data_IF_253387397400
#
_entry.id   IF_253387397400
#
_cell.length_a   1.000
_cell.length_b   1.000
_cell.length_c   1.000
_cell.angle_alpha   90.00
_cell.angle_beta   90.00
_cell.angle_gamma   90.00
#
_symmetry.space_group_name_H-M   'P 1'
#
loop_
_entity.id
_entity.type
_entity.pdbx_description
1 polymer ?
#
# COMPACT_ATOMS: atom_id res chain seq x y z
N UNK A 1 14.44 -7.71 -20.32
CA UNK A 1 14.92 -6.99 -21.85
C UNK A 1 16.23 -7.09 -21.94
N UNK A 2 17.11 -7.48 -22.58
CA UNK A 2 18.75 -7.07 -22.97
C UNK A 2 18.76 -6.18 -23.76
N UNK A 3 19.16 -5.34 -22.81
CA UNK A 3 19.48 -4.16 -23.90
C UNK A 3 21.31 -3.93 -24.57
N UNK A 4 22.10 -4.83 -23.62
CA UNK A 4 22.86 -5.12 -25.03
C UNK A 4 22.58 -6.07 -26.26
N UNK A 5 21.64 -6.54 -26.01
CA UNK A 5 21.38 -7.43 -27.30
C UNK A 5 20.57 -6.54 -28.45
N UNK A 6 19.97 -5.47 -27.50
CA UNK A 6 18.93 -4.74 -28.49
C UNK A 6 19.87 -4.12 -29.68
N UNK A 7 20.95 -3.19 -28.97
CA UNK A 7 21.83 -2.36 -29.33
C UNK A 7 21.89 -3.07 -30.81
N UNK A 8 22.80 -4.14 -30.26
CA UNK A 8 23.67 -5.14 -30.92
C UNK A 8 22.96 -5.29 -32.34
N UNK A 9 21.44 -5.71 -32.12
CA UNK A 9 20.70 -6.11 -33.13
C UNK A 9 20.28 -4.77 -34.22
N UNK A 10 19.78 -3.78 -33.40
CA UNK A 10 19.59 -2.60 -34.13
C UNK A 10 20.94 -1.86 -34.71
N UNK A 11 22.22 -2.61 -34.63
CA UNK A 11 23.29 -2.03 -35.06
C UNK A 11 23.77 -0.62 -34.88
N UNK A 12 23.57 -0.31 -33.27
CA UNK A 12 23.90 1.41 -32.55
C UNK A 12 24.80 0.99 -31.77
N UNK A 13 25.46 1.99 -31.40
CA UNK A 13 26.46 1.86 -30.47
C UNK A 13 25.73 2.21 -29.09
N UNK A 14 26.45 1.58 -28.12
CA UNK A 14 25.56 1.52 -26.62
C UNK A 14 25.52 3.06 -25.55
N UNK A 15 26.63 4.05 -26.53
CA UNK A 15 27.08 5.28 -26.36
C UNK A 15 26.39 6.09 -26.65
N UNK A 16 25.36 5.54 -27.81
CA UNK A 16 24.43 7.16 -28.47
C UNK A 16 23.08 6.57 -28.08
N UNK A 17 22.19 7.43 -28.26
CA UNK A 17 20.61 7.14 -28.19
C UNK A 17 19.97 6.25 -28.82
N UNK A 18 19.90 5.17 -28.88
CA UNK A 18 18.74 4.03 -30.04
C UNK A 18 18.06 4.98 -30.73
N UNK A 19 16.98 5.79 -29.95
CA UNK A 19 15.89 6.05 -31.00
C UNK A 19 16.17 7.30 -31.56
N UNK A 20 16.93 8.11 -31.45
CA UNK A 20 17.97 9.13 -31.85
C UNK A 20 18.76 8.48 -33.37
N UNK A 21 19.63 7.63 -32.86
CA UNK A 21 20.65 7.45 -33.98
C UNK A 21 19.64 6.33 -35.20
N UNK A 22 18.73 5.69 -34.47
CA UNK A 22 17.52 4.67 -35.72
C UNK A 22 16.34 5.96 -36.70
N UNK A 23 16.48 6.92 -36.06
CA UNK A 23 15.79 8.08 -36.72
C UNK A 23 16.76 8.59 -38.06
N UNK A 24 17.84 8.23 -37.68
CA UNK A 24 19.15 8.96 -39.01
C UNK A 24 19.14 7.67 -39.86
N UNK A 25 18.56 6.46 -39.88
CA UNK A 25 19.01 5.66 -40.51
C UNK A 25 18.13 5.67 -41.73
N UNK A 26 18.86 5.34 -43.13
CA UNK A 26 18.24 4.89 -44.20
C UNK A 26 16.70 4.20 -43.71
N UNK A 27 15.76 4.32 -44.55
CA UNK A 27 14.35 3.69 -44.52
C UNK A 27 14.30 2.65 -44.38
N UNK A 28 14.54 1.52 -44.86
CA UNK A 28 14.90 0.06 -44.91
C UNK A 28 15.83 -0.35 -43.11
N UNK A 29 17.15 0.22 -42.84
CA UNK A 29 17.41 -0.12 -42.09
C UNK A 29 16.69 0.29 -40.50
N UNK A 30 16.09 1.51 -40.96
CA UNK A 30 15.23 2.18 -39.67
C UNK A 30 13.93 1.07 -39.28
N UNK A 31 13.51 0.47 -40.47
CA UNK A 31 12.19 -0.60 -40.22
C UNK A 31 12.73 -2.12 -39.63
N UNK A 32 14.07 -2.97 -40.34
CA UNK A 32 14.27 -3.57 -39.73
C UNK A 32 15.29 -3.07 -38.12
N UNK A 33 15.17 -2.27 -37.60
CA UNK A 33 15.81 -1.92 -36.35
C UNK A 33 14.52 -1.01 -35.32
N UNK A 34 12.97 -1.05 -35.88
CA UNK A 34 12.27 -1.06 -35.03
C UNK A 34 11.66 -2.50 -34.76
N UNK A 35 11.70 -3.23 -35.93
CA UNK A 35 10.99 -4.56 -35.69
C UNK A 35 11.90 -5.27 -34.64
N UNK A 36 13.15 -5.55 -34.81
CA UNK A 36 14.13 -5.64 -33.65
C UNK A 36 13.47 -5.21 -32.23
N UNK A 37 13.29 -3.91 -32.19
CA UNK A 37 13.01 -3.03 -31.03
C UNK A 37 11.09 -3.87 -30.57
N UNK A 38 10.30 -4.03 -31.59
CA UNK A 38 9.09 -4.28 -31.18
C UNK A 38 9.01 -5.96 -31.04
N UNK A 39 9.83 -7.11 -31.40
CA UNK A 39 10.23 -8.45 -30.76
C UNK A 39 10.43 -7.96 -29.44
N UNK A 40 11.77 -7.39 -29.02
CA UNK A 40 12.19 -7.41 -27.94
C UNK A 40 10.95 -6.98 -26.80
N UNK A 41 10.40 -5.80 -27.04
CA UNK A 41 9.64 -4.99 -26.35
C UNK A 41 8.49 -6.22 -26.17
N UNK A 42 8.07 -7.33 -27.30
CA UNK A 42 7.02 -8.43 -27.27
C UNK A 42 7.88 -9.19 -25.91
N UNK A 43 8.96 -9.75 -26.33
CA UNK A 43 9.30 -10.61 -25.12
C UNK A 43 9.01 -9.52 -23.49
N UNK A 44 9.56 -8.49 -23.75
CA UNK A 44 9.17 -7.84 -22.18
C UNK A 44 8.17 -8.30 -21.89
N UNK A 45 7.44 -7.88 -22.78
CA UNK A 45 5.98 -7.68 -21.87
C UNK A 45 5.30 -9.04 -21.84
N UNK A 46 6.25 -9.93 -21.74
CA UNK A 46 5.80 -11.58 -21.76
C UNK A 46 6.74 -12.17 -20.19
N UNK A 47 7.69 -11.06 -20.13
CA UNK A 47 8.68 -11.26 -18.74
C UNK A 47 8.35 -9.76 -17.81
N UNK A 48 7.49 -8.93 -17.93
CA UNK A 48 7.14 -7.97 -17.12
C UNK A 48 6.56 -8.40 -15.66
N UNK A 49 7.21 -8.06 -14.56
CA UNK A 49 6.48 -8.45 -13.31
C UNK A 49 6.72 -6.76 -12.60
N UNK A 50 5.98 -6.90 -11.63
CA UNK A 50 5.93 -6.02 -10.74
C UNK A 50 7.28 -6.15 -9.78
N UNK A 51 8.36 -5.21 -9.44
CA UNK A 51 9.13 -4.83 -8.69
C UNK A 51 8.21 -5.12 -6.66
N UNK A 52 8.78 -5.79 -5.83
CA UNK A 52 8.68 -6.60 -4.69
C UNK A 52 8.59 -4.80 -4.14
N UNK A 53 7.27 -5.06 -3.30
CA UNK A 53 6.77 -3.70 -2.70
C UNK A 53 5.69 -2.63 -3.33
N UNK A 54 5.56 -2.52 -4.81
CA UNK A 54 5.30 -2.00 -5.78
C UNK A 54 4.03 -1.87 -5.26
N UNK A 55 3.01 -2.99 -5.16
CA UNK A 55 1.51 -2.92 -4.12
C UNK A 55 1.52 -2.33 -3.49
N UNK A 56 2.23 -2.47 -2.32
CA UNK A 56 2.12 -1.70 -0.93
C UNK A 56 2.73 -0.10 -1.06
N UNK A 57 3.37 0.17 -2.17
CA UNK A 57 3.78 1.47 -2.41
C UNK A 57 2.56 1.83 -2.76
N UNK A 58 1.90 1.43 -3.98
CA UNK A 58 0.66 2.21 -4.75
C UNK A 58 -0.58 2.52 -3.83
N UNK A 59 -0.82 1.39 -3.02
CA UNK A 59 -2.11 1.38 -1.50
C UNK A 59 -1.52 2.59 -0.49
N UNK A 60 0.03 2.48 -0.51
CA UNK A 60 0.31 3.63 0.74
C UNK A 60 0.39 4.84 0.27
N UNK A 61 0.72 5.16 -1.26
CA UNK A 61 -0.12 6.72 -2.46
C UNK A 61 -1.70 6.73 -2.31
N UNK A 62 -1.84 5.76 -2.31
CA UNK A 62 -3.61 6.11 -2.67
C UNK A 62 -3.57 6.71 -1.46
N UNK A 63 -3.89 5.26 -0.37
CA UNK A 63 -4.10 5.98 1.39
C UNK A 63 -3.77 7.15 1.71
N UNK A 64 -2.65 8.13 1.13
CA UNK A 64 -2.22 9.42 1.21
C UNK A 64 -2.92 10.39 0.19
N UNK A 65 -3.84 9.93 -0.89
CA UNK A 65 -4.25 10.79 -1.96
C UNK A 65 -3.31 11.52 -2.83
N UNK A 66 -2.07 10.48 -3.08
CA UNK A 66 -1.30 11.22 -4.03
C UNK A 66 -1.48 10.32 -5.50
N UNK A 67 -1.43 11.53 -6.03
CA UNK A 67 -1.41 10.61 -7.83
C UNK A 67 -0.38 9.95 -8.04
N UNK A 68 -0.33 9.35 -9.46
CA UNK A 68 0.73 8.74 -9.85
C UNK A 68 0.83 9.03 -11.21
N UNK A 69 2.19 9.16 -11.52
CA UNK A 69 2.11 8.80 -13.45
C UNK A 69 3.04 8.20 -13.50
N UNK A 70 3.41 7.49 -14.87
CA UNK A 70 4.69 7.02 -16.06
C UNK A 70 4.94 7.92 -16.58
N UNK A 71 6.28 7.70 -17.14
CA UNK A 71 6.98 8.25 -17.91
C UNK A 71 8.18 7.20 -18.64
N UNK A 72 7.75 6.74 -19.82
CA UNK A 72 8.68 5.35 -20.27
C UNK A 72 8.94 5.96 -21.27
N UNK A 73 10.00 5.10 -21.75
CA UNK A 73 10.85 4.65 -23.54
C UNK A 73 9.82 3.71 -24.08
N UNK A 74 9.18 3.03 -23.46
CA UNK A 74 8.42 1.88 -24.26
C UNK A 74 6.97 2.17 -24.47
N UNK A 75 7.11 1.65 -25.86
CA UNK A 75 5.16 1.74 -26.38
C UNK A 75 4.31 1.84 -25.56
N UNK A 76 3.21 2.57 -26.28
CA UNK A 76 1.82 2.62 -25.66
C UNK A 76 1.31 1.19 -25.18
N UNK A 77 1.53 0.60 -26.11
CA UNK A 77 0.94 -1.14 -26.04
C UNK A 77 1.63 -1.80 -25.17
N UNK A 78 2.80 -1.43 -24.47
CA UNK A 78 3.61 -1.48 -23.71
C UNK A 78 3.23 -1.65 -22.39
N UNK A 79 2.70 -0.07 -21.90
CA UNK A 79 2.08 0.79 -20.68
C UNK A 79 0.96 0.11 -21.09
N UNK A 80 -0.01 0.04 -21.50
CA UNK A 80 -1.63 -0.65 -22.28
C UNK A 80 -1.52 -1.95 -20.93
N UNK A 81 -0.67 -2.85 -21.48
CA UNK A 81 -0.03 -4.44 -21.02
C UNK A 81 0.44 -4.44 -19.76
N UNK A 82 1.24 -2.99 -19.08
CA UNK A 82 1.56 -2.76 -17.79
C UNK A 82 0.07 -2.67 -16.45
N UNK A 83 -0.51 -2.03 -17.44
CA UNK A 83 -2.17 -2.07 -16.79
C UNK A 83 -3.05 -3.17 -16.94
N UNK A 84 -3.18 -3.81 -17.66
CA UNK A 84 -3.85 -4.42 -17.87
C UNK A 84 -3.50 -6.14 -17.32
N UNK A 85 -2.64 -6.29 -17.79
CA UNK A 85 -1.85 -7.65 -17.40
C UNK A 85 -1.22 -7.37 -15.80
N UNK A 86 -0.60 -6.10 -14.86
CA UNK A 86 -0.14 -6.57 -13.80
C UNK A 86 -1.19 -5.40 -13.08
N UNK A 87 -1.34 -4.26 -13.45
CA UNK A 87 -1.87 -3.14 -12.57
C UNK A 87 -3.37 -3.47 -12.12
N UNK A 88 -4.38 -4.08 -13.12
CA UNK A 88 -5.41 -4.52 -12.78
C UNK A 88 -5.49 -5.99 -11.94
N UNK A 89 -4.78 -6.62 -11.90
CA UNK A 89 -5.23 -7.91 -11.20
C UNK A 89 -4.21 -7.62 -9.94
N UNK A 90 -3.47 -6.98 -10.02
CA UNK A 90 -3.00 -6.10 -8.54
C UNK A 90 -3.89 -4.88 -7.83
N UNK A 91 -4.58 -4.86 -8.42
CA UNK A 91 -5.61 -3.77 -7.40
C UNK A 91 -4.97 -2.27 -7.69
N UNK A 92 -3.81 -2.48 -8.17
CA UNK A 92 -2.85 -0.88 -8.73
C UNK A 92 -3.83 -0.14 -9.28
N UNK A 93 -3.58 1.07 -9.37
CA UNK A 93 -4.32 2.13 -10.36
C UNK A 93 -3.73 2.14 -11.72
N UNK A 94 -4.49 3.04 -12.44
CA UNK A 94 -3.51 3.22 -13.85
C UNK A 94 -2.66 4.31 -13.72
N UNK A 95 -1.80 4.20 -14.15
CA UNK A 95 -0.96 5.96 -14.25
C UNK A 95 -1.71 6.53 -14.64
N UNK A 96 -1.68 7.81 -14.25
CA UNK A 96 -2.43 8.67 -15.49
C UNK A 96 -1.78 10.39 -14.66
N UNK A 97 -0.92 10.85 -15.90
CA UNK A 97 -0.95 9.86 -17.31
C UNK A 97 0.12 9.20 -17.30
N UNK A 98 -0.07 8.63 -18.37
CA UNK A 98 0.71 7.75 -18.72
C UNK A 98 1.63 7.59 -19.59
N UNK A 99 2.39 8.28 -19.83
CA UNK A 99 3.52 8.88 -21.17
C UNK A 99 4.58 7.71 -21.70
N UNK A 100 4.26 7.38 -22.92
CA UNK A 100 4.89 6.43 -23.42
C UNK A 100 5.64 6.97 -24.79
N UNK A 101 6.79 6.24 -25.64
CA UNK A 101 7.47 7.12 -26.28
C UNK A 101 6.53 7.11 -27.70
N UNK A 102 5.24 6.58 -27.88
CA UNK A 102 4.43 6.69 -28.82
C UNK A 102 3.97 8.26 -28.84
N UNK A 103 3.70 9.13 -27.49
CA UNK A 103 2.91 9.87 -27.06
C UNK A 103 3.44 11.37 -28.52
N UNK A 104 2.17 11.89 -29.08
CA UNK A 104 2.94 12.85 -29.81
C UNK A 104 3.38 14.15 -29.45
N UNK A 105 4.18 14.46 -29.81
CA UNK A 105 4.81 16.02 -29.05
C UNK A 105 5.09 16.09 -27.52
N UNK A 106 5.55 14.97 -27.05
CA UNK A 106 5.91 14.79 -26.01
C UNK A 106 7.41 13.81 -25.98
N UNK A 107 8.47 14.26 -26.39
CA UNK A 107 10.11 13.85 -26.55
C UNK A 107 9.92 12.62 -25.19
N UNK A 108 10.44 11.76 -25.73
CA UNK A 108 11.12 10.69 -24.80
C UNK A 108 12.35 10.58 -23.53
N UNK A 109 11.90 10.12 -22.87
CA UNK A 109 13.29 10.76 -21.71
C UNK A 109 14.58 10.72 -22.14
N UNK A 110 15.12 11.33 -22.26
CA UNK A 110 15.88 12.32 -21.31
C UNK A 110 15.10 13.36 -21.23
N UNK A 111 14.56 13.75 -22.10
CA UNK A 111 13.89 15.27 -22.26
C UNK A 111 12.54 15.54 -21.19
N UNK A 112 12.84 16.78 -20.66
CA UNK A 112 11.94 17.40 -19.55
C UNK A 112 10.47 17.59 -19.61
N UNK A 113 9.95 17.54 -21.02
CA UNK A 113 8.96 18.05 -21.16
C UNK A 113 7.46 17.22 -20.63
N UNK A 114 7.86 15.52 -20.67
CA UNK A 114 6.93 14.68 -20.50
C UNK A 114 6.40 15.12 -18.94
N UNK A 115 7.50 15.55 -17.94
CA UNK A 115 7.48 16.01 -16.59
C UNK A 115 5.98 17.50 -17.01
N UNK A 116 6.85 17.94 -17.08
CA UNK A 116 6.21 19.55 -17.34
C UNK A 116 4.79 19.30 -18.05
N UNK A 117 4.39 18.15 -18.92
CA UNK A 117 2.80 17.73 -19.45
C UNK A 117 2.49 17.06 -17.88
N UNK A 118 2.96 16.27 -17.48
CA UNK A 118 2.29 15.82 -16.33
C UNK A 118 2.07 17.11 -15.06
N UNK A 119 2.88 18.10 -14.73
CA UNK A 119 2.84 18.89 -13.95
C UNK A 119 1.38 20.22 -14.05
N UNK A 120 1.54 20.28 -15.47
CA UNK A 120 0.24 20.78 -15.92
C UNK A 120 -1.03 20.27 -15.43
N UNK A 121 -1.09 18.90 -16.16
CA UNK A 121 -2.25 17.83 -15.99
C UNK A 121 -2.84 17.79 -14.92
N UNK A 122 -1.77 17.83 -13.79
CA UNK A 122 -2.03 17.78 -12.15
C UNK A 122 -2.28 19.33 -11.45
N UNK A 123 -1.97 20.47 -12.00
CA UNK A 123 -2.15 21.70 -11.70
C UNK A 123 -1.22 21.51 -10.80
N UNK A 124 -0.17 21.06 -10.48
CA UNK A 124 0.93 21.12 -9.58
C UNK A 124 2.62 21.53 -10.16
N UNK A 125 3.29 22.40 -9.09
CA UNK A 125 4.60 22.89 -9.61
C UNK A 125 5.47 21.63 -9.77
N UNK A 126 6.67 21.86 -10.26
CA UNK A 126 7.42 20.37 -10.48
C UNK A 126 8.71 19.94 -9.45
N UNK A 127 8.42 21.16 -8.83
CA UNK A 127 9.79 21.06 -6.84
C UNK A 127 8.47 20.55 -6.40
N UNK A 128 7.29 19.80 -6.58
CA UNK A 128 6.56 18.97 -5.59
C UNK A 128 6.14 17.51 -6.16
N UNK A 129 7.39 17.53 -7.00
CA UNK A 129 7.07 16.08 -7.88
C UNK A 129 8.14 15.08 -7.50
N UNK A 130 7.83 14.25 -7.47
CA UNK A 130 8.88 13.38 -6.81
C UNK A 130 9.30 12.13 -8.18
N UNK A 131 10.16 11.95 -8.94
CA UNK A 131 10.49 10.56 -10.08
C UNK A 131 11.11 10.38 -9.22
N UNK A 132 10.81 8.73 -9.39
CA UNK A 132 11.16 7.58 -8.96
C UNK A 132 12.00 6.70 -10.26
N UNK A 133 12.74 6.51 -10.30
CA UNK A 133 13.86 5.56 -11.42
C UNK A 133 14.73 4.77 -11.00
N UNK A 134 15.69 3.77 -11.34
CA UNK A 134 16.42 2.84 -11.12
C UNK A 134 18.02 3.14 -11.66
N UNK A 135 17.99 4.71 -12.73
CA UNK A 135 19.02 4.49 -13.19
C UNK A 135 19.41 6.19 -13.07
N UNK A 136 20.61 6.49 -12.40
CA UNK A 136 20.94 7.67 -11.93
C UNK A 136 21.28 8.87 -13.42
N UNK A 137 21.28 8.34 -14.80
CA UNK A 137 21.78 8.89 -15.88
C UNK A 137 20.51 9.17 -16.41
N UNK A 138 19.51 8.44 -15.91
CA UNK A 138 18.41 8.58 -17.03
C UNK A 138 16.98 9.16 -16.37
N UNK A 139 16.73 8.55 -14.89
CA UNK A 139 16.03 8.63 -14.24
C UNK A 139 16.12 10.40 -13.38
N UNK A 140 17.24 9.86 -12.93
CA UNK A 140 17.35 11.21 -11.50
C UNK A 140 17.89 12.59 -12.40
N UNK A 141 19.02 11.98 -13.45
CA UNK A 141 19.00 13.24 -14.29
C UNK A 141 17.87 13.97 -15.01
N UNK A 142 17.07 13.54 -15.56
CA UNK A 142 15.75 13.72 -15.97
C UNK A 142 14.87 14.41 -14.95
N UNK A 143 14.81 13.80 -13.59
CA UNK A 143 13.90 14.19 -12.55
C UNK A 143 14.57 16.02 -12.33
N UNK A 144 15.79 15.74 -11.82
CA UNK A 144 16.48 16.85 -12.07
C UNK A 144 16.40 18.39 -12.90
N UNK A 145 16.57 17.67 -14.28
CA UNK A 145 16.68 18.61 -15.06
C UNK A 145 14.80 19.67 -15.58
N UNK A 146 14.20 18.65 -14.89
CA UNK A 146 12.40 19.17 -14.69
C UNK A 146 11.73 19.94 -13.68
N UNK A 147 13.25 19.87 -12.56
CA UNK A 147 12.99 20.61 -11.51
C UNK A 147 11.96 20.12 -10.81
N UNK A 148 11.96 18.72 -10.16
CA UNK A 148 11.55 17.88 -9.82
C UNK A 148 12.47 17.52 -8.18
N UNK A 149 12.16 16.83 -7.43
CA UNK A 149 12.92 16.02 -6.12
C UNK A 149 12.74 14.05 -7.26
N UNK A 150 14.18 13.81 -6.63
CA UNK A 150 14.34 12.48 -7.18
C UNK A 150 14.62 11.74 -5.90
N UNK A 151 14.10 10.76 -6.95
CA UNK A 151 14.03 9.01 -5.69
C UNK A 151 14.69 8.05 -6.66
N UNK A 152 16.03 7.20 -6.74
CA UNK A 152 16.62 6.42 -7.17
C UNK A 152 16.71 4.90 -6.05
N UNK A 153 15.93 4.19 -7.14
CA UNK A 153 15.95 2.64 -6.32
C UNK A 153 16.95 1.47 -6.77
N UNK A 154 17.96 1.49 -5.58
CA UNK A 154 19.18 0.71 -6.10
C UNK A 154 18.97 -0.33 -5.25
N UNK A 155 18.30 -1.33 -6.65
CA UNK A 155 17.51 -2.57 -5.92
C UNK A 155 18.76 -3.37 -6.12
N UNK A 156 19.96 -3.46 -6.77
CA UNK A 156 21.14 -4.16 -6.94
C UNK A 156 22.38 -3.66 -6.09
N UNK A 157 22.11 -2.26 -5.03
CA UNK A 157 22.97 -2.07 -3.71
C UNK A 157 24.07 -1.02 -4.18
N UNK A 158 24.18 -1.03 -5.89
CA UNK A 158 25.33 -0.60 -6.92
C UNK A 158 25.95 1.02 -5.67
N UNK A 159 25.09 1.87 -5.65
CA UNK A 159 25.29 3.09 -5.14
C UNK A 159 25.53 2.92 -3.77
N UNK A 160 25.13 1.99 -3.09
CA UNK A 160 25.16 1.95 -1.66
C UNK A 160 26.49 1.00 -1.39
N UNK A 161 27.06 0.14 -2.16
CA UNK A 161 28.97 -0.12 -2.00
C UNK A 161 29.43 0.47 -3.20
N UNK A 162 29.14 2.17 -3.50
CA UNK A 162 30.24 2.50 -3.92
C UNK A 162 30.68 2.40 -5.55
N UNK A 163 30.09 1.59 -5.79
CA UNK A 163 30.08 1.05 -6.93
C UNK A 163 29.86 2.42 -8.20
N UNK A 164 28.90 2.91 -8.03
CA UNK A 164 28.25 3.93 -9.01
C UNK A 164 27.57 4.62 -8.26
N UNK A 165 27.65 6.33 -8.79
CA UNK A 165 27.15 7.37 -8.07
C UNK A 165 25.78 7.10 -8.30
N UNK A 166 25.32 8.10 -7.10
CA UNK A 166 23.95 7.66 -6.92
C UNK A 166 23.14 9.29 -7.83
N UNK A 167 24.09 10.22 -8.79
CA UNK A 167 23.66 10.85 -9.56
C UNK A 167 23.06 12.20 -8.62
N UNK A 168 23.51 12.23 -7.57
CA UNK A 168 22.98 13.28 -6.50
C UNK A 168 21.89 12.90 -6.37
N UNK A 169 20.91 11.89 -6.56
CA UNK A 169 19.36 11.65 -6.14
C UNK A 169 19.32 12.41 -4.48
N UNK A 170 17.99 13.05 -4.54
CA UNK A 170 17.72 13.25 -3.18
C UNK A 170 17.61 12.31 -2.09
N UNK A 171 16.78 11.04 -2.44
CA UNK A 171 16.89 9.97 -1.98
C UNK A 171 17.50 8.48 -2.58
N UNK A 172 17.43 7.86 -2.19
CA UNK A 172 18.26 6.29 -2.26
C UNK A 172 17.86 5.37 -1.45
N UNK A 173 17.15 4.77 -1.95
CA UNK A 173 16.22 3.62 -1.33
C UNK A 173 17.02 2.30 -2.22
N UNK A 174 16.72 0.83 -1.19
CA UNK A 174 17.32 -0.53 -1.86
C UNK A 174 16.00 -1.12 -2.70
N UNK A 175 14.57 -0.53 -1.90
CA UNK A 175 13.34 -1.24 -3.46
C UNK A 175 12.55 -0.27 -3.01
N UNK A 176 11.44 -0.37 -3.62
CA UNK A 176 9.98 -0.09 -3.45
C UNK A 176 9.41 -0.02 -2.40
N UNK A 177 9.78 -0.72 -1.74
CA UNK A 177 9.28 -1.28 0.04
C UNK A 177 9.54 0.02 0.91
N UNK A 178 10.73 0.32 0.86
CA UNK A 178 11.50 1.68 1.73
C UNK A 178 11.23 2.70 1.43
N UNK A 179 10.48 2.99 0.52
CA UNK A 179 10.25 4.52 -0.16
C UNK A 179 9.21 5.11 0.75
N UNK A 180 8.20 4.52 0.76
CA UNK A 180 7.27 5.16 1.35
C UNK A 180 7.86 5.52 2.63
N UNK A 181 8.54 5.35 3.43
CA UNK A 181 9.51 5.44 4.73
C UNK A 181 10.33 6.37 4.38
N UNK A 182 10.94 6.24 3.38
CA UNK A 182 11.84 7.66 3.13
C UNK A 182 10.73 9.14 2.68
N UNK A 183 9.58 8.92 1.73
CA UNK A 183 9.27 9.92 1.62
C UNK A 183 8.57 10.81 2.93
N UNK A 184 7.81 9.80 3.66
CA UNK A 184 7.60 10.40 4.72
C UNK A 184 8.67 10.93 6.04
N UNK A 185 9.50 10.72 5.28
CA UNK A 185 10.65 11.49 6.73
C UNK A 185 11.49 12.53 5.74
N UNK A 186 11.37 12.89 4.66
CA UNK A 186 11.53 13.50 4.28
C UNK A 186 11.00 15.04 3.45
N UNK A 187 9.80 14.56 3.33
CA UNK A 187 8.62 15.64 2.72
C UNK A 187 7.50 15.17 3.68
N UNK A 188 6.93 16.81 3.66
CA UNK A 188 5.73 17.25 4.06
C UNK A 188 4.34 16.36 3.12
N UNK A 189 3.26 15.49 3.35
CA UNK A 189 2.49 15.56 2.60
C UNK A 189 1.29 16.00 3.18
N UNK A 190 0.32 16.54 1.69
CA UNK A 190 -1.04 17.08 1.71
C UNK A 190 -1.43 16.56 2.71
N UNK A 191 -2.97 17.05 3.27
CA UNK A 191 -4.38 16.43 3.94
C UNK A 191 -4.12 15.72 5.17
N UNK A 192 -4.77 15.37 5.73
CA UNK A 192 -5.25 15.14 6.71
C UNK A 192 -4.29 13.19 7.26
N UNK A 193 -4.07 12.45 6.32
CA UNK A 193 -3.17 11.40 6.74
C UNK A 193 -1.41 11.91 6.85
N UNK A 194 -1.01 13.56 6.04
CA UNK A 194 0.30 13.85 6.15
C UNK A 194 0.50 14.74 7.42
N UNK A 195 -0.39 15.27 7.82
CA UNK A 195 -0.14 16.70 8.77
C UNK A 195 -0.73 16.31 9.86
N UNK A 196 0.26 16.05 11.48
CA UNK A 196 -0.52 15.99 12.28
C UNK A 196 -1.08 17.28 12.77
N UNK A 197 -2.54 17.03 12.66
CA UNK A 197 -3.23 17.54 13.26
C UNK A 197 -3.47 17.20 15.30
N UNK A 198 -2.99 18.13 15.47
CA UNK A 198 -2.96 17.72 17.32
C UNK A 198 -4.61 17.21 17.73
N UNK A 199 -5.17 16.50 17.41
CA UNK A 199 -6.40 16.42 17.90
C UNK A 199 -6.36 15.37 18.93
N UNK A 200 -7.27 15.40 19.84
CA UNK A 200 -7.20 15.02 21.56
C UNK A 200 -8.55 14.06 20.91
N UNK A 201 -7.93 13.02 20.98
CA UNK A 201 -9.00 11.77 21.44
C UNK A 201 -9.58 11.21 22.16
N UNK A 202 -10.85 11.84 22.79
CA UNK A 202 -11.68 11.25 24.02
C UNK A 202 -11.74 10.05 23.92
N UNK A 203 -11.82 8.90 25.18
CA UNK A 203 -11.72 7.58 25.12
C UNK A 203 -13.33 7.36 25.04
N UNK A 204 -13.90 7.20 24.25
CA UNK A 204 -15.43 6.37 24.28
C UNK A 204 -15.56 5.83 25.05
N UNK A 205 -16.98 5.81 25.68
CA UNK A 205 -17.92 4.75 26.07
C UNK A 205 -19.04 3.90 25.56
N UNK A 206 -19.29 2.92 26.18
CA UNK A 206 -20.54 2.33 26.03
C UNK A 206 -21.88 3.19 26.27
N UNK A 207 -22.60 3.55 25.15
CA UNK A 207 -23.41 4.28 25.05
C UNK A 207 -25.00 3.54 25.24
N UNK A 208 -25.05 2.42 24.25
CA UNK A 208 -26.29 1.50 24.59
C UNK A 208 -26.07 0.59 25.23
N UNK A 209 -27.47 -0.33 25.87
CA UNK A 209 -27.43 -1.08 26.88
C UNK A 209 -26.60 -2.23 26.04
N UNK A 210 -27.01 -2.67 24.84
CA UNK A 210 -25.93 -4.21 24.41
C UNK A 210 -24.99 -3.66 24.75
N UNK A 211 -24.42 -2.57 24.08
CA UNK A 211 -22.49 -2.19 24.33
C UNK A 211 -22.31 -1.98 25.73
N UNK A 212 -23.09 -1.78 26.45
CA UNK A 212 -22.92 -1.72 28.12
C UNK A 212 -22.74 -3.23 28.74
N UNK A 213 -23.85 -3.97 28.22
CA UNK A 213 -23.65 -5.34 28.55
C UNK A 213 -22.32 -6.23 27.71
N UNK A 214 -22.13 -5.63 26.48
CA UNK A 214 -20.96 -6.40 25.83
C UNK A 214 -19.23 -6.24 26.41
N UNK A 215 -19.62 -4.91 27.24
CA UNK A 215 -17.81 -4.43 27.53
C UNK A 215 -18.19 -5.06 29.24
N UNK A 216 -18.84 -5.33 29.84
CA UNK A 216 -18.94 -5.79 31.35
C UNK A 216 -19.13 -7.55 31.39
N UNK A 217 -19.54 -8.14 30.20
CA UNK A 217 -19.11 -9.15 30.16
C UNK A 217 -20.57 -10.61 30.30
N UNK A 218 -21.68 -8.93 29.85
CA UNK A 218 -23.36 -10.13 30.94
C UNK A 218 -23.80 -10.79 29.40
N UNK A 219 -23.20 -11.97 29.73
CA UNK A 219 -23.80 -12.52 28.17
C UNK A 219 -25.41 -12.95 28.12
N UNK A 220 -25.90 -13.23 29.15
CA UNK A 220 -27.48 -13.59 30.05
C UNK A 220 -28.08 -11.98 28.91
N UNK A 221 -27.53 -10.56 29.33
CA UNK A 221 -28.35 -9.38 28.68
C UNK A 221 -28.29 -9.62 27.26
N UNK A 222 -27.36 -10.33 26.50
CA UNK A 222 -27.21 -10.16 24.89
C UNK A 222 -28.44 -10.81 24.46
N UNK A 223 -29.11 -12.21 25.39
CA UNK A 223 -30.12 -13.11 24.96
C UNK A 223 -31.06 -12.23 24.13
N UNK A 224 -31.46 -11.13 24.88
CA UNK A 224 -32.30 -10.45 24.61
C UNK A 224 -32.78 -8.92 23.64
N UNK A 225 -30.98 -9.17 22.83
CA UNK A 225 -30.93 -8.14 22.01
C UNK A 225 -31.33 -8.64 20.65
N UNK A 226 -31.94 -8.49 19.64
CA UNK A 226 -31.44 -8.39 18.06
C UNK A 226 -30.88 -8.30 17.59
N UNK A 227 -30.80 -9.28 16.30
CA UNK A 227 -28.76 -8.90 15.39
C UNK A 227 -28.99 -7.75 14.60
N UNK A 228 -30.22 -7.17 14.68
CA UNK A 228 -30.22 -5.30 14.48
C UNK A 228 -29.40 -4.54 14.85
N UNK A 229 -29.91 -4.72 16.47
CA UNK A 229 -29.63 -4.21 17.74
C UNK A 229 -27.90 -4.07 18.07
N UNK A 230 -27.56 -5.59 17.57
CA UNK A 230 -26.41 -5.89 18.13
C UNK A 230 -25.22 -5.65 17.04
N UNK A 231 -25.40 -5.36 15.82
CA UNK A 231 -25.37 -4.64 14.92
C UNK A 231 -24.71 -2.89 14.47
N UNK A 232 -25.89 -2.97 15.20
CA UNK A 232 -25.59 -0.94 15.44
C UNK A 232 -24.43 -0.72 16.32
N UNK A 233 -23.75 0.33 15.65
CA UNK A 233 -22.27 1.05 16.44
C UNK A 233 -23.43 1.98 17.50
N UNK A 234 -22.67 2.26 18.92
CA UNK A 234 -22.78 3.27 19.71
C UNK A 234 -22.84 5.16 18.52
N UNK A 235 -23.61 6.10 19.14
CA UNK A 235 -23.45 7.17 18.33
C UNK A 235 -21.99 7.56 18.79
N UNK A 236 -21.22 8.65 17.69
CA UNK A 236 -20.15 9.12 18.17
C UNK A 236 -19.96 10.33 18.77
N UNK A 237 -19.78 10.01 19.90
CA UNK A 237 -19.25 11.77 20.65
C UNK A 237 -18.56 12.66 19.77
N UNK A 238 -18.19 12.21 18.44
CA UNK A 238 -17.23 13.33 17.49
C UNK A 238 -18.14 13.48 17.18
N UNK A 239 -18.72 15.40 16.83
CA UNK A 239 -18.86 15.91 15.27
C UNK A 239 -17.65 15.80 14.30
N UNK A 240 -17.04 14.82 13.81
CA UNK A 240 -16.20 14.73 12.55
C UNK A 240 -16.37 14.87 11.36
N UNK A 241 -16.14 15.66 10.24
CA UNK A 241 -16.35 16.27 8.61
C UNK A 241 -15.11 14.86 8.57
N UNK A 242 -14.61 13.85 9.00
CA UNK A 242 -13.64 13.03 8.38
C UNK A 242 -14.76 11.73 7.88
N UNK A 243 -14.80 11.38 6.83
CA UNK A 243 -15.42 9.63 6.31
C UNK A 243 -15.66 9.03 7.48
N UNK A 244 -14.01 9.00 7.72
CA UNK A 244 -13.50 7.42 8.60
C UNK A 244 -13.36 7.53 10.17
N UNK A 245 -13.65 9.03 10.84
CA UNK A 245 -13.81 9.14 12.13
C UNK A 245 -15.00 9.47 13.04
N UNK A 246 -16.06 9.22 12.32
CA UNK A 246 -17.54 9.91 12.93
C UNK A 246 -18.24 8.31 13.36
N UNK A 247 -17.55 7.16 13.50
CA UNK A 247 -18.42 6.03 14.27
C UNK A 247 -18.54 5.38 15.99
N UNK A 248 -19.44 5.19 16.13
CA UNK A 248 -18.97 4.76 17.68
C UNK A 248 -18.56 3.49 17.69
N UNK A 249 -18.46 2.96 18.81
CA UNK A 249 -18.37 1.27 18.72
C UNK A 249 -19.50 0.34 18.74
N UNK A 250 -19.86 -0.55 17.98
CA UNK A 250 -20.47 -1.76 18.01
C UNK A 250 -20.34 -2.41 19.15
N UNK A 251 -21.22 -3.39 20.10
CA UNK A 251 -21.22 -3.67 21.04
C UNK A 251 -20.02 -5.11 20.83
N UNK A 252 -20.00 -5.42 19.73
CA UNK A 252 -18.53 -6.70 19.64
C UNK A 252 -17.09 -6.17 19.94
N UNK A 253 -17.22 -4.98 19.06
CA UNK A 253 -16.29 -4.10 18.78
C UNK A 253 -15.95 -4.25 20.74
N UNK A 254 -16.98 -3.66 21.66
CA UNK A 254 -16.32 -3.60 22.80
C UNK A 254 -16.28 -4.61 23.66
N UNK A 255 -16.96 -6.03 23.40
CA UNK A 255 -16.76 -7.22 23.39
C UNK A 255 -14.68 -7.55 23.56
N UNK A 256 -14.86 -7.55 22.43
CA UNK A 256 -13.43 -7.81 21.52
C UNK A 256 -12.39 -6.66 22.53
N UNK A 257 -12.42 -5.82 22.88
CA UNK A 257 -11.34 -4.61 23.28
C UNK A 257 -11.62 -5.30 24.89
N UNK A 258 -12.38 -5.78 25.32
CA UNK A 258 -12.72 -6.44 26.38
C UNK A 258 -12.51 -7.45 26.93
N UNK A 259 -11.91 -8.60 25.99
CA UNK A 259 -11.49 -9.73 25.92
C UNK A 259 -13.02 -10.78 26.44
N UNK A 260 -13.70 -10.30 26.27
CA UNK A 260 -15.67 -11.28 26.79
C UNK A 260 -15.34 -12.28 25.77
N UNK A 261 -14.62 -12.86 25.61
CA UNK A 261 -15.25 -14.19 24.85
C UNK A 261 -15.91 -15.51 24.54
N UNK A 262 -16.92 -15.47 25.98
CA UNK A 262 -18.24 -15.85 26.22
C UNK A 262 -19.55 -14.86 25.33
N UNK A 263 -19.36 -13.90 25.17
CA UNK A 263 -19.96 -12.76 25.13
C UNK A 263 -19.68 -12.42 23.34
N UNK A 264 -18.31 -12.32 22.84
CA UNK A 264 -17.69 -12.19 21.31
C UNK A 264 -18.55 -13.49 20.74
N UNK A 265 -18.59 -14.69 21.09
CA UNK A 265 -19.14 -16.30 20.71
C UNK A 265 -20.87 -16.22 20.20
N UNK A 266 -21.14 -15.53 21.45
CA UNK A 266 -22.91 -15.28 21.64
C UNK A 266 -23.65 -14.66 20.91
N UNK A 267 -22.67 -12.94 20.49
CA UNK A 267 -22.98 -11.83 19.45
C UNK A 267 -22.81 -12.53 17.86
N UNK A 268 -21.65 -13.23 17.80
CA UNK A 268 -21.68 -14.07 16.29
C UNK A 268 -22.52 -14.84 15.95
N UNK A 269 -23.09 -15.81 17.22
CA UNK A 269 -23.98 -16.81 17.18
C UNK A 269 -25.57 -15.82 16.64
N UNK A 270 -25.49 -15.42 17.90
CA UNK A 270 -26.66 -14.56 17.36
C UNK A 270 -26.85 -13.82 15.64
N UNK A 271 -25.65 -13.14 15.15
CA UNK A 271 -25.59 -13.30 13.96
C UNK A 271 -25.50 -13.79 12.73
N UNK A 272 -25.41 -14.79 13.16
CA UNK A 272 -24.94 -15.79 11.92
C UNK A 272 -26.56 -16.66 12.16
N UNK A 273 -27.48 -16.90 12.97
CA UNK A 273 -28.44 -17.35 13.26
C UNK A 273 -29.44 -16.02 12.63
N UNK A 274 -29.30 -14.93 12.54
CA UNK A 274 -30.22 -13.77 12.16
C UNK A 274 -29.97 -13.76 10.74
N UNK A 275 -29.28 -14.78 9.65
CA UNK A 275 -28.89 -14.45 8.33
C UNK A 275 -27.50 -14.91 8.08
N UNK A 276 -27.38 -15.04 6.63
CA UNK A 276 -26.14 -15.49 5.88
C UNK A 276 -24.46 -14.87 6.09
N UNK A 277 -23.51 -16.00 6.26
CA UNK A 277 -22.54 -15.11 6.76
C UNK A 277 -21.83 -14.04 6.97
N UNK A 278 -22.61 -13.42 5.53
CA UNK A 278 -22.06 -12.43 5.27
C UNK A 278 -22.42 -11.14 6.32
N UNK A 279 -23.50 -11.18 7.29
CA UNK A 279 -24.08 -10.58 7.92
C UNK A 279 -23.07 -10.47 9.31
N UNK A 280 -22.86 -11.47 9.78
CA UNK A 280 -21.48 -11.86 10.74
C UNK A 280 -20.52 -11.25 10.36
N UNK A 281 -19.63 -11.64 8.77
CA UNK A 281 -18.57 -10.61 8.21
C UNK A 281 -18.99 -9.16 8.42
N UNK A 282 -20.29 -8.50 7.93
CA UNK A 282 -20.03 -7.11 8.08
C UNK A 282 -20.20 -6.94 9.50
N UNK A 283 -20.45 -7.12 10.82
CA UNK A 283 -20.57 -6.85 11.82
C UNK A 283 -19.04 -7.03 12.44
N UNK A 284 -18.25 -8.15 11.85
CA UNK A 284 -16.67 -8.11 12.60
C UNK A 284 -16.07 -7.01 11.95
N UNK A 285 -15.65 -6.68 10.53
CA UNK A 285 -15.55 -6.02 9.63
C UNK A 285 -15.76 -4.59 10.06
N UNK A 286 -17.06 -4.27 10.65
CA UNK A 286 -17.63 -2.59 11.25
C UNK A 286 -16.42 -1.83 11.68
N UNK A 287 -16.37 -1.01 11.31
CA UNK A 287 -15.23 -0.01 11.60
C UNK A 287 -16.01 0.88 12.97
N UNK A 288 -15.34 0.95 13.99
CA UNK A 288 -15.54 1.47 15.35
C UNK A 288 -14.83 3.30 15.10
N UNK A 289 -14.71 3.30 16.78
CA UNK A 289 -14.31 4.76 17.10
C UNK A 289 -12.70 4.55 16.24
N UNK A 290 -12.24 5.71 15.61
CA UNK A 290 -10.86 6.14 15.03
C UNK A 290 -10.74 4.42 14.27
N UNK A 291 -11.56 4.16 13.65
CA UNK A 291 -11.70 3.16 12.57
C UNK A 291 -11.42 1.50 13.12
N UNK A 292 -11.15 1.87 14.00
CA UNK A 292 -10.93 0.52 14.63
C UNK A 292 -12.25 -1.08 14.50
N UNK A 293 -11.86 -2.07 14.24
CA UNK A 293 -12.67 -3.07 14.20
C UNK A 293 -12.31 -3.94 15.34
N UNK A 294 -13.14 -4.97 15.24
CA UNK A 294 -13.30 -5.82 16.57
C UNK A 294 -11.76 -6.66 16.77
N UNK A 295 -11.41 -7.00 15.40
CA UNK A 295 -9.84 -7.41 15.50
C UNK A 295 -9.25 -7.02 15.78
N UNK A 296 -8.79 -5.49 15.46
CA UNK A 296 -7.94 -4.65 15.80
C UNK A 296 -7.73 -4.50 17.08
N UNK A 297 -8.97 -4.15 18.28
CA UNK A 297 -9.33 -3.82 19.22
C UNK A 297 -8.91 -5.48 20.30
N UNK A 298 -9.16 -6.51 20.05
CA UNK A 298 -8.28 -7.75 20.44
C UNK A 298 -7.03 -8.04 20.23
N UNK A 299 -6.58 -7.42 19.09
CA UNK A 299 -5.34 -7.73 18.55
C UNK A 299 -4.49 -6.85 19.30
N UNK A 300 -4.34 -5.37 19.73
CA UNK A 300 -4.58 -4.44 20.73
C UNK A 300 -4.12 -4.58 21.57
N UNK A 301 -4.81 -5.74 22.71
CA UNK A 301 -5.34 -6.12 23.68
C UNK A 301 -4.46 -7.49 23.96
N UNK A 302 -3.84 -8.10 23.02
CA UNK A 302 -3.55 -9.35 23.26
C UNK A 302 -4.58 -10.36 23.59
N UNK A 303 -5.80 -10.40 23.24
CA UNK A 303 -6.91 -11.15 23.77
C UNK A 303 -7.01 -12.23 21.91
N UNK A 304 -6.07 -13.40 22.36
CA UNK A 304 -5.85 -14.48 21.10
C UNK A 304 -6.94 -15.39 21.49
N UNK A 305 -7.58 -15.45 22.00
CA UNK A 305 -8.82 -16.34 22.33
C UNK A 305 -10.31 -15.95 21.44
N UNK A 306 -9.95 -14.18 21.71
CA UNK A 306 -11.14 -13.77 21.22
C UNK A 306 -10.73 -13.73 19.60
N UNK A 307 -9.59 -13.49 19.17
CA UNK A 307 -9.09 -13.27 17.86
C UNK A 307 -9.00 -14.85 16.87
N UNK A 308 -9.02 -15.77 17.90
CA UNK A 308 -9.53 -16.79 16.98
C UNK A 308 -10.46 -17.14 16.50
N UNK A 309 -11.74 -16.67 17.54
CA UNK A 309 -13.37 -16.54 17.54
C UNK A 309 -13.56 -15.85 15.95
N UNK A 310 -13.27 -14.29 16.36
CA UNK A 310 -12.87 -13.28 14.96
C UNK A 310 -12.83 -14.02 13.93
N UNK A 311 -11.51 -14.96 13.50
CA UNK A 311 -10.77 -14.81 12.53
C UNK A 311 -11.57 -16.07 12.01
N UNK A 312 -11.92 -17.33 12.50
CA UNK A 312 -12.64 -18.32 12.27
C UNK A 312 -14.47 -17.76 11.36
N UNK A 313 -14.52 -16.07 10.98
CA UNK A 313 -16.03 -15.92 10.67
C UNK A 313 -15.45 -15.88 8.96
N UNK A 314 -16.01 -16.62 8.31
CA UNK A 314 -16.15 -16.69 6.74
C UNK A 314 -15.97 -15.21 6.32
N UNK A 315 -15.06 -14.52 5.64
CA UNK A 315 -14.98 -13.47 4.92
C UNK A 315 -14.76 -11.94 5.81
N UNK A 316 -13.53 -12.56 6.78
CA UNK A 316 -13.16 -11.53 7.20
C UNK A 316 -12.19 -10.65 6.98
N UNK A 317 -12.33 -9.32 6.87
CA UNK A 317 -10.84 -8.66 6.27
C UNK A 317 -10.06 -8.68 7.84
N UNK A 318 -8.94 -8.94 7.74
CA UNK A 318 -7.69 -8.90 8.64
C UNK A 318 -7.08 -7.60 8.37
N UNK A 319 -7.01 -6.72 7.35
CA UNK A 319 -6.04 -6.17 7.10
C UNK A 319 -7.06 -4.41 6.81
N UNK A 320 -8.22 -4.52 7.39
CA UNK A 320 -8.58 -2.62 7.37
C UNK A 320 -7.89 -2.03 8.28
N UNK A 321 -7.74 -0.80 7.62
CA UNK A 321 -7.10 -0.19 8.46
C UNK A 321 -7.40 0.85 9.60
N UNK A 322 -6.76 1.16 10.50
CA UNK A 322 -7.31 2.29 11.02
C UNK A 322 -6.82 3.66 10.81
N UNK A 323 -7.10 4.85 11.45
CA UNK A 323 -7.21 6.31 11.13
C UNK A 323 -5.55 6.27 10.60
N UNK A 324 -4.81 6.30 11.35
CA UNK A 324 -3.02 5.87 10.94
C UNK A 324 -2.56 4.58 10.20
N UNK A 325 -3.26 4.41 9.37
CA UNK A 325 -3.40 3.64 8.37
C UNK A 325 -2.55 1.57 8.83
N UNK A 326 -2.28 1.56 10.49
CA UNK A 326 -2.44 0.42 11.24
C UNK A 326 -3.34 -0.74 11.20
N UNK A 327 -2.61 -1.88 10.52
CA UNK A 327 -3.74 -3.04 10.64
C UNK A 327 -3.70 -3.70 11.84
N UNK A 328 -4.81 -4.63 12.29
CA UNK A 328 -4.32 -5.20 13.65
C UNK A 328 -3.17 -6.20 13.71
N UNK A 329 -2.19 -6.00 12.78
CA UNK A 329 -0.88 -6.89 12.71
C UNK A 329 -0.08 -5.86 13.36
N UNK A 330 -0.34 -4.38 13.06
CA UNK A 330 0.74 -3.61 14.00
C UNK A 330 0.22 -3.51 14.75
N UNK A 331 -0.86 -3.35 15.44
CA UNK A 331 -1.06 -2.72 17.04
C UNK A 331 -0.98 -4.30 18.00
N UNK A 332 -0.67 -5.77 17.37
CA UNK A 332 -0.24 -6.71 17.92
C UNK A 332 1.28 -6.31 18.35
N UNK A 333 2.12 -6.45 16.98
CA UNK A 333 3.44 -6.42 17.44
C UNK A 333 3.88 -5.04 18.17
N UNK A 334 3.19 -4.19 17.98
CA UNK A 334 3.64 -2.53 18.79
C UNK A 334 3.43 -3.09 20.43
N UNK A 335 2.34 -3.73 20.23
CA UNK A 335 1.64 -4.35 21.82
C UNK A 335 2.43 -5.35 22.60
N UNK A 336 3.08 -6.06 21.64
CA UNK A 336 4.41 -7.10 22.18
C UNK A 336 3.57 -8.25 22.74
N UNK A 337 2.29 -8.51 21.88
CA UNK A 337 1.42 -9.58 21.79
C UNK A 337 1.89 -11.06 20.71
N UNK A 338 2.97 -11.61 20.76
CA UNK A 338 3.08 -12.70 19.98
C UNK A 338 2.36 -13.46 19.56
N UNK A 339 0.75 -14.12 20.55
CA UNK A 339 0.40 -14.78 20.54
C UNK A 339 -0.79 -14.62 19.24
N UNK A 340 -0.81 -13.07 19.43
CA UNK A 340 -2.04 -12.30 18.50
C UNK A 340 -1.57 -12.45 17.54
N UNK A 341 0.17 -12.37 17.28
CA UNK A 341 0.70 -12.26 16.06
C UNK A 341 0.53 -13.75 15.48
N UNK A 342 0.70 -14.31 15.83
CA UNK A 342 0.61 -15.48 15.01
C UNK A 342 -0.75 -15.93 15.27
N UNK A 343 -1.32 -15.81 15.74
CA UNK A 343 -3.01 -15.84 15.28
C UNK A 343 -3.55 -15.43 13.88
N UNK A 344 -3.26 -14.05 13.86
CA UNK A 344 -3.54 -12.92 13.12
C UNK A 344 -2.69 -13.52 11.38
N UNK A 345 -1.74 -14.00 11.97
CA UNK A 345 -0.78 -14.50 10.36
C UNK A 345 -0.79 -15.84 10.30
N UNK A 346 -1.56 -17.01 10.70
CA UNK A 346 -1.69 -18.11 10.79
C UNK A 346 -3.52 -17.63 9.70
N UNK A 347 -3.92 -16.94 10.08
CA UNK A 347 -4.97 -16.41 9.64
C UNK A 347 -5.15 -15.36 8.54
N UNK A 348 -4.02 -15.39 7.94
CA UNK A 348 -3.53 -14.91 6.08
C UNK A 348 -3.63 -13.44 6.93
N UNK A 349 -3.55 -12.23 7.55
CA UNK A 349 -2.94 -11.10 7.77
C UNK A 349 -1.88 -10.78 6.98
N UNK A 350 -1.78 -10.04 6.43
CA UNK A 350 -0.97 -9.21 5.23
C UNK A 350 0.41 -8.41 6.25
N UNK A 351 1.72 -9.45 6.23
CA UNK A 351 2.54 -8.91 7.06
C UNK A 351 3.36 -7.68 6.68
N UNK A 352 3.12 -7.12 5.07
CA UNK A 352 3.75 -6.47 4.59
C UNK A 352 2.74 -4.85 4.55
N UNK A 353 1.55 -5.04 5.27
CA UNK A 353 0.95 -3.76 5.10
C UNK A 353 1.67 -2.45 5.63
N UNK A 354 1.04 -1.38 5.25
CA UNK A 354 2.26 -0.31 5.89
C UNK A 354 1.45 0.72 6.21
N UNK A 355 1.78 1.27 7.43
CA UNK A 355 1.51 2.26 8.32
C UNK A 355 1.13 3.75 7.45
N UNK A 356 0.83 4.71 8.29
CA UNK A 356 0.83 6.00 7.60
C UNK A 356 2.35 6.21 7.62
N UNK A 357 3.26 6.13 8.50
CA UNK A 357 5.07 6.59 8.17
C UNK A 357 5.05 5.45 7.23
N UNK A 358 4.85 4.63 6.59
CA UNK A 358 5.33 3.50 5.46
C UNK A 358 6.18 2.46 5.96
N UNK A 359 5.94 2.17 7.40
CA UNK A 359 6.15 1.01 8.21
C UNK A 359 5.95 -0.11 7.95
N UNK A 360 6.39 -1.28 8.20
CA UNK A 360 5.61 -2.65 8.19
C UNK A 360 5.04 -2.93 9.72
N UNK A 361 4.45 -4.17 10.06
CA UNK A 361 4.17 -4.39 11.39
C UNK A 361 5.49 -4.99 12.03
N UNK A 362 6.39 -5.26 11.85
CA UNK A 362 7.63 -6.03 12.37
C UNK A 362 8.22 -4.63 12.95
N UNK A 363 8.66 -3.72 11.85
CA UNK A 363 9.14 -2.38 12.14
C UNK A 363 8.44 -1.71 13.59
N UNK A 364 7.15 -1.92 13.83
CA UNK A 364 6.14 -1.92 14.89
C UNK A 364 6.87 -2.15 16.56
N UNK A 365 7.56 -3.07 16.83
CA UNK A 365 8.00 -3.95 17.14
C UNK A 365 9.91 -3.98 17.77
N UNK A 366 10.52 -3.55 18.83
CA UNK A 366 11.51 -3.79 19.47
C UNK A 366 11.41 -5.05 19.94
N UNK A 367 10.43 -5.81 19.84
CA UNK A 367 10.69 -7.52 20.47
C UNK A 367 11.60 -8.41 19.44
N UNK A 368 12.80 -8.98 19.27
CA UNK A 368 13.41 -9.63 17.91
C UNK A 368 12.31 -10.94 17.97
N UNK A 369 11.66 -11.88 18.68
CA UNK A 369 11.13 -12.75 18.32
C UNK A 369 9.89 -12.80 17.59
N UNK A 370 9.22 -11.10 17.71
CA UNK A 370 7.80 -10.84 16.65
C UNK A 370 8.20 -9.84 15.85
N UNK A 371 9.43 -9.54 15.65
CA UNK A 371 9.50 -9.09 14.21
C UNK A 371 10.68 -10.00 13.58
N UNK A 372 11.00 -10.83 13.89
CA UNK A 372 11.72 -12.39 12.95
C UNK A 372 10.42 -12.77 12.64
N UNK A 373 9.29 -13.42 13.57
CA UNK A 373 7.92 -14.07 12.82
C UNK A 373 7.76 -12.94 11.72
N UNK A 374 6.90 -11.77 12.26
CA UNK A 374 6.54 -11.44 10.76
C UNK A 374 7.48 -11.31 9.79
N UNK A 375 8.26 -10.69 9.67
CA UNK A 375 9.48 -10.52 8.75
C UNK A 375 10.28 -11.84 7.90
N UNK A 376 9.92 -12.93 8.88
CA UNK A 376 9.92 -14.53 7.48
C UNK A 376 8.31 -14.85 7.49
N UNK A 377 7.42 -14.27 7.56
CA UNK A 377 6.36 -15.32 7.68
C UNK A 377 6.21 -15.50 5.92
N UNK A 378 6.09 -16.92 5.71
CA UNK A 378 5.45 -17.27 4.46
C UNK A 378 7.06 -17.33 3.70
N UNK A 379 7.67 -16.95 3.73
CA UNK A 379 9.31 -17.43 3.26
C UNK A 379 10.30 -18.66 3.45
N UNK A 380 9.64 -19.15 3.93
CA UNK A 380 10.11 -20.51 4.33
C UNK A 380 11.76 -20.43 4.95
N UNK A 381 12.27 -19.31 6.03
CA UNK A 381 12.81 -19.49 6.35
C UNK A 381 12.34 -19.59 7.70
N UNK A 382 13.55 -20.37 9.03
CA UNK A 382 12.76 -19.84 10.25
C UNK A 382 12.73 -18.47 11.30
N UNK A 383 11.52 -18.42 11.81
CA UNK A 383 10.60 -17.11 12.52
C UNK A 383 11.93 -17.09 13.84
#
# INVERSE_FOLDING_TARGET
>A
MDFKLMYERCGVSRENDLLAEIAKMPAGKAAVALEVIDEMEAEGRRTLQLEPGAIELCRWLRAHSLPVALVTRNSAESVEHLHAALCGPAGMPRFDPAVSRDDAGIPPKPDPTATQHISHRWSLAPDTLLMVGDSPSNDVAFGKAAGAHTALVDSGRRVSEGAVSSGGADLVVASLAELPRAIWAHFTLPGPTGEPILTKYGAPTPASAASAAAAAGHSSLLQGFSAAELAQPDPSSENSSEAWSGKGNTPLIWAADAGRRGVVEGILGTLLAAGPAAAAATAVNARGYLGATAVSRAARRGHSDVLRLLCAVPGIDLDTPNIKLQTPLHFAAFKRHEDAVRVLLEAGANPRALDRKGRTPDQDTDVAAIRDLIANWGSGLPA
#
